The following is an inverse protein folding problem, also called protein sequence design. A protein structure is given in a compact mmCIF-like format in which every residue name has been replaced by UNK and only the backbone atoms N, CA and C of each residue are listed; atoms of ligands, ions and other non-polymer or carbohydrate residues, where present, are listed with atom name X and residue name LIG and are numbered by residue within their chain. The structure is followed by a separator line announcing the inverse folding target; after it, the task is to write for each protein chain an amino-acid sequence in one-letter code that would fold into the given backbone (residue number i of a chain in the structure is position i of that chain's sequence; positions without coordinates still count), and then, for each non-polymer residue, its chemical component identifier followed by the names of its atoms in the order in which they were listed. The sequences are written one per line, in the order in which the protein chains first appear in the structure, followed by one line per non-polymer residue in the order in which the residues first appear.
data_IF_276455081899
#
_entry.id   IF_276455081899
#
_cell.length_a   1.000
_cell.length_b   1.000
_cell.length_c   1.000
_cell.angle_alpha   90.00
_cell.angle_beta   90.00
_cell.angle_gamma   90.00
#
_symmetry.space_group_name_H-M   'P 1'
#
loop_
_entity.id
_entity.type
_entity.pdbx_description
1 polymer ?
#
# COMPACT_ATOMS: atom_id res chain seq x y z
N UNK A 1 -37.65 8.42 6.02
CA UNK A 1 -38.17 7.87 7.76
C UNK A 1 -37.08 7.15 8.19
N UNK A 2 -36.26 5.75 7.15
CA UNK A 2 -35.45 4.70 7.90
C UNK A 2 -34.47 5.87 8.11
N UNK A 3 -33.82 6.92 7.27
CA UNK A 3 -32.39 7.07 7.67
C UNK A 3 -32.39 8.01 8.44
N UNK A 4 -33.28 9.34 8.86
CA UNK A 4 -33.98 10.07 9.71
C UNK A 4 -33.79 8.82 11.21
N UNK A 5 -34.05 8.37 11.53
CA UNK A 5 -34.52 7.52 12.70
C UNK A 5 -33.29 7.29 12.97
N UNK A 6 -32.17 6.47 11.88
CA UNK A 6 -31.27 6.07 11.95
C UNK A 6 -29.90 7.49 13.17
N UNK A 7 -30.08 8.39 11.65
CA UNK A 7 -29.45 9.65 12.19
C UNK A 7 -29.73 9.99 13.33
N UNK A 8 -30.72 9.93 13.78
CA UNK A 8 -31.31 10.52 15.64
C UNK A 8 -31.03 9.57 16.32
N UNK A 9 -30.92 7.98 16.26
CA UNK A 9 -30.05 6.84 17.06
C UNK A 9 -28.60 6.98 17.14
N UNK A 10 -27.89 7.57 16.08
CA UNK A 10 -26.59 7.94 16.07
C UNK A 10 -26.48 9.18 17.13
N UNK A 11 -27.28 10.36 17.36
CA UNK A 11 -26.90 10.76 18.12
C UNK A 11 -27.49 10.69 19.51
N UNK A 12 -28.40 9.59 19.77
CA UNK A 12 -28.94 9.70 21.36
C UNK A 12 -28.95 8.16 21.91
N UNK A 13 -28.11 7.33 21.04
CA UNK A 13 -27.69 6.19 21.43
C UNK A 13 -25.83 5.73 20.97
N UNK A 14 -25.12 6.48 21.91
CA UNK A 14 -23.75 6.44 21.48
C UNK A 14 -23.22 4.93 21.27
N UNK A 15 -23.53 4.08 22.28
CA UNK A 15 -23.21 2.84 22.19
C UNK A 15 -23.24 2.11 21.38
N UNK A 16 -23.88 2.39 19.82
CA UNK A 16 -23.95 1.59 19.21
C UNK A 16 -23.38 2.16 17.91
N UNK A 17 -22.88 4.08 17.87
CA UNK A 17 -22.22 4.22 16.93
C UNK A 17 -21.74 4.02 15.59
N UNK A 18 -20.87 2.73 16.21
CA UNK A 18 -20.09 1.91 14.88
C UNK A 18 -21.59 1.07 13.75
N UNK A 19 -22.63 0.92 14.55
CA UNK A 19 -23.78 0.37 13.45
C UNK A 19 -24.22 0.82 13.09
N UNK A 20 -25.23 2.34 13.86
CA UNK A 20 -25.17 3.57 12.87
C UNK A 20 -25.44 4.12 12.16
N UNK A 21 -23.64 4.05 11.99
CA UNK A 21 -22.80 4.89 10.87
C UNK A 21 -23.06 3.94 9.72
N UNK A 22 -22.41 2.52 9.81
CA UNK A 22 -22.85 1.51 9.02
C UNK A 22 -24.22 1.63 8.58
N UNK A 23 -25.26 1.29 8.95
CA UNK A 23 -26.74 0.98 8.42
C UNK A 23 -26.91 2.51 7.89
N UNK A 24 -26.60 3.59 7.69
CA UNK A 24 -26.68 5.22 7.31
C UNK A 24 -26.43 5.06 5.85
N UNK A 25 -24.79 4.27 5.71
CA UNK A 25 -24.10 3.91 4.24
C UNK A 25 -24.72 2.58 3.39
N UNK A 26 -25.46 1.76 3.68
CA UNK A 26 -26.02 0.99 3.77
C UNK A 26 -27.28 1.67 3.02
N UNK A 27 -28.24 2.22 4.05
CA UNK A 27 -29.42 2.83 3.36
C UNK A 27 -29.08 3.74 2.45
N UNK A 28 -27.79 5.11 2.04
CA UNK A 28 -27.79 5.17 1.12
C UNK A 28 -27.61 4.69 0.19
N UNK A 29 -27.03 3.39 0.11
CA UNK A 29 -26.27 2.89 -1.14
C UNK A 29 -27.83 2.02 -1.66
N UNK A 30 -28.57 1.55 -1.01
CA UNK A 30 -30.04 0.75 -1.21
C UNK A 30 -30.77 1.89 -1.95
N UNK A 31 -30.55 3.01 -1.79
CA UNK A 31 -31.09 4.44 -2.31
C UNK A 31 -30.75 4.50 -3.85
N UNK A 32 -29.16 4.72 -3.41
CA UNK A 32 -28.64 4.84 -4.55
C UNK A 32 -28.96 3.71 -5.50
N UNK A 33 -28.70 2.42 -5.20
CA UNK A 33 -29.25 1.16 -6.17
C UNK A 33 -30.39 0.96 -6.59
N UNK A 34 -31.72 1.66 -6.28
CA UNK A 34 -32.57 1.77 -6.71
C UNK A 34 -32.89 2.93 -7.45
N UNK A 35 -32.12 3.73 -7.86
CA UNK A 35 -32.52 5.06 -8.59
C UNK A 35 -31.63 4.66 -9.84
N UNK A 36 -32.38 4.26 -10.83
CA UNK A 36 -31.91 4.02 -11.79
C UNK A 36 -32.42 4.77 -13.01
N UNK A 37 -33.20 6.39 -13.03
CA UNK A 37 -33.59 7.08 -13.99
C UNK A 37 -33.07 8.43 -13.88
N UNK A 38 -32.94 8.66 -12.03
CA UNK A 38 -32.36 10.50 -11.72
C UNK A 38 -30.89 10.18 -11.84
N UNK A 39 -29.99 10.65 -12.49
CA UNK A 39 -28.69 10.33 -12.69
C UNK A 39 -27.89 11.13 -11.59
N UNK A 40 -28.57 12.45 -11.02
CA UNK A 40 -28.25 13.34 -10.45
C UNK A 40 -28.51 13.20 -8.62
N UNK A 41 -29.69 12.52 -8.32
CA UNK A 41 -30.45 11.63 -7.15
C UNK A 41 -29.08 10.72 -7.06
N UNK A 42 -29.02 9.72 -8.14
CA UNK A 42 -27.89 8.41 -7.87
C UNK A 42 -26.62 9.55 -7.30
N UNK A 43 -26.02 10.32 -8.30
CA UNK A 43 -24.63 10.73 -7.80
C UNK A 43 -24.70 11.15 -6.36
N UNK A 44 -25.48 12.31 -5.85
CA UNK A 44 -25.64 12.32 -4.49
C UNK A 44 -25.52 11.50 -3.21
N UNK A 45 -26.42 9.92 -3.85
CA UNK A 45 -26.99 8.99 -2.53
C UNK A 45 -25.08 8.43 -2.79
N UNK A 46 -24.36 7.95 -4.04
CA UNK A 46 -23.29 7.53 -4.02
C UNK A 46 -22.28 8.34 -3.27
N UNK A 47 -22.67 10.10 -2.91
CA UNK A 47 -21.82 10.46 -2.17
C UNK A 47 -21.98 10.39 -0.37
N UNK A 48 -23.71 10.19 -0.46
CA UNK A 48 -23.78 10.06 1.10
C UNK A 48 -23.35 8.66 1.34
N UNK A 49 -23.34 7.27 0.83
CA UNK A 49 -22.77 6.15 1.07
C UNK A 49 -21.62 6.58 1.15
N UNK A 50 -21.03 6.91 0.35
CA UNK A 50 -19.16 7.30 0.42
C UNK A 50 -19.03 8.06 1.97
N UNK A 51 -19.18 9.21 2.11
CA UNK A 51 -19.07 9.70 3.30
C UNK A 51 -19.50 8.78 4.71
N UNK A 52 -20.85 7.75 4.74
CA UNK A 52 -20.54 7.04 5.93
C UNK A 52 -19.73 6.18 6.01
N UNK A 53 -19.67 5.28 4.62
CA UNK A 53 -18.83 4.17 5.06
C UNK A 53 -17.30 4.28 4.86
N UNK A 54 -16.68 5.97 4.66
CA UNK A 54 -15.52 5.87 4.99
C UNK A 54 -15.26 6.73 6.39
N UNK A 55 -16.51 6.71 6.96
CA UNK A 55 -16.47 7.50 8.87
C UNK A 55 -16.42 6.16 9.24
N UNK A 56 -17.14 4.73 8.74
CA UNK A 56 -17.05 3.39 9.20
C UNK A 56 -15.85 3.21 9.09
N UNK A 57 -15.22 2.93 8.03
CA UNK A 57 -13.65 2.77 7.64
C UNK A 57 -12.53 3.27 8.71
N UNK A 58 -12.90 4.29 8.84
CA UNK A 58 -11.98 5.25 10.58
C UNK A 58 -12.06 4.12 11.76
N UNK A 59 -13.53 4.24 11.89
CA UNK A 59 -13.34 3.40 12.82
C UNK A 59 -13.05 2.19 13.07
N UNK A 60 -13.11 1.67 11.75
CA UNK A 60 -12.78 0.17 11.96
C UNK A 60 -12.22 -0.23 10.24
N UNK A 61 -10.69 0.34 10.70
CA UNK A 61 -10.16 0.15 9.41
C UNK A 61 -9.70 -0.97 9.19
N UNK A 62 -9.86 -2.10 10.15
CA UNK A 62 -9.35 -3.76 9.94
C UNK A 62 -10.26 -4.48 9.26
N UNK A 63 -11.73 -4.04 9.16
CA UNK A 63 -12.84 -4.59 8.68
C UNK A 63 -12.05 -4.69 6.97
N UNK A 64 -12.02 -5.24 5.95
CA UNK A 64 -12.04 -5.56 4.78
C UNK A 64 -13.47 -5.48 4.30
N UNK A 65 -14.74 -5.53 4.72
CA UNK A 65 -15.84 -5.57 4.46
C UNK A 65 -16.68 -4.14 4.45
N UNK A 66 -16.54 -2.94 5.13
CA UNK A 66 -16.11 -1.63 4.77
C UNK A 66 -15.36 -1.26 3.81
N UNK A 67 -14.29 -1.51 3.92
CA UNK A 67 -13.23 -1.34 2.31
C UNK A 67 -14.04 -1.95 0.87
N UNK A 68 -14.55 -3.21 0.78
CA UNK A 68 -15.37 -3.93 -0.12
C UNK A 68 -16.65 -2.65 -0.74
N UNK A 69 -17.68 -2.20 0.23
CA UNK A 69 -18.59 -1.13 0.15
C UNK A 69 -17.72 0.29 -0.54
N UNK A 70 -16.56 0.48 0.04
CA UNK A 70 -16.19 1.51 -0.31
C UNK A 70 -15.43 1.06 -2.04
N UNK A 71 -14.97 0.08 -2.30
CA UNK A 71 -14.55 -0.20 -3.40
C UNK A 71 -15.92 -0.43 -4.40
N UNK A 72 -16.69 -0.59 -3.97
CA UNK A 72 -17.92 -0.90 -5.23
C UNK A 72 -18.90 0.63 -5.19
N UNK A 73 -18.64 1.58 -4.20
CA UNK A 73 -19.15 3.04 -4.81
C UNK A 73 -18.01 3.90 -5.24
N UNK A 74 -16.29 3.06 -5.59
CA UNK A 74 -15.38 4.02 -5.92
C UNK A 74 -15.82 4.25 -7.79
N UNK A 75 -16.74 3.22 -8.17
CA UNK A 75 -17.05 3.24 -9.92
C UNK A 75 -17.13 5.29 -10.03
N UNK A 76 -16.83 5.37 -11.13
CA UNK A 76 -15.70 4.80 -12.18
C UNK A 76 -14.44 4.74 -12.05
N UNK A 77 -13.96 5.08 -10.83
CA UNK A 77 -12.56 5.30 -10.63
C UNK A 77 -11.88 3.93 -10.58
N UNK A 78 -11.00 3.96 -11.71
CA UNK A 78 -10.74 2.47 -11.35
C UNK A 78 -9.42 1.99 -10.40
N UNK A 79 -9.13 2.21 -10.08
CA UNK A 79 -7.52 2.80 -9.35
C UNK A 79 -7.90 2.59 -7.89
N UNK A 80 -9.25 3.69 -7.48
CA UNK A 80 -9.69 3.88 -5.91
C UNK A 80 -10.59 1.98 -6.43
N UNK A 81 -10.92 1.58 -7.09
CA UNK A 81 -11.89 0.43 -6.85
C UNK A 81 -10.75 -0.60 -6.96
N UNK A 82 -9.49 -0.49 -7.57
CA UNK A 82 -8.27 -2.13 -7.55
C UNK A 82 -7.86 -1.91 -6.01
N UNK A 83 -7.65 -0.66 -5.47
CA UNK A 83 -7.03 -0.23 -4.08
C UNK A 83 -8.24 -0.75 -3.10
N UNK A 84 -9.62 -0.48 -3.06
CA UNK A 84 -10.25 -0.47 -1.66
C UNK A 84 -10.41 -2.25 -2.39
N UNK A 85 -10.83 -2.86 -3.71
CA UNK A 85 -10.90 -4.46 -3.52
C UNK A 85 -9.51 -4.87 -2.44
N UNK A 86 -8.29 -4.80 -3.42
CA UNK A 86 -7.25 -5.35 -2.75
C UNK A 86 -7.05 -5.20 -1.15
N UNK A 87 -7.63 -3.75 -0.69
CA UNK A 87 -7.41 -3.49 0.78
C UNK A 87 -8.59 -4.08 1.59
N UNK A 88 -9.70 -4.82 0.78
CA UNK A 88 -10.79 -5.62 1.26
C UNK A 88 -10.41 -7.27 1.36
N UNK A 89 -9.49 -7.18 0.79
CA UNK A 89 -8.63 -8.71 0.40
C UNK A 89 -7.51 -9.72 1.44
N UNK A 90 -6.49 -7.86 1.61
CA UNK A 90 -5.38 -7.87 2.70
C UNK A 90 -5.26 -7.21 3.91
N UNK A 91 -6.30 -6.53 4.50
CA UNK A 91 -7.06 -6.21 5.65
C UNK A 91 -6.96 -6.75 6.69
N UNK A 92 -6.91 -7.04 7.79
CA UNK A 92 -6.61 -7.55 9.30
C UNK A 92 -8.00 -8.58 9.25
N UNK A 93 -8.83 -7.86 9.17
CA UNK A 93 -10.26 -8.80 8.74
C UNK A 93 -10.46 -8.71 7.23
N UNK A 94 -9.86 -10.18 6.57
CA UNK A 94 -10.60 -10.24 5.16
C UNK A 94 -11.66 -9.93 4.70
N UNK A 95 -12.25 -10.07 3.71
CA UNK A 95 -13.28 -10.06 3.28
C UNK A 95 -13.36 -10.94 1.90
N UNK A 96 -13.34 -11.93 1.76
CA UNK A 96 -12.61 -13.14 0.68
C UNK A 96 -14.11 -12.83 -0.82
N UNK A 97 -14.94 -12.88 -0.27
CA UNK A 97 -15.97 -12.15 -1.01
C UNK A 97 -16.00 -11.11 -2.46
N UNK A 98 -14.85 -10.16 -2.09
CA UNK A 98 -14.15 -9.38 -2.43
C UNK A 98 -13.20 -9.71 -3.90
N UNK A 99 -12.71 -10.95 -4.00
CA UNK A 99 -12.64 -11.68 -4.89
C UNK A 99 -13.44 -12.26 -6.44
N UNK A 100 -14.54 -12.20 -6.10
CA UNK A 100 -15.69 -12.48 -6.80
C UNK A 100 -16.13 -11.08 -7.66
N UNK A 101 -15.89 -9.87 -6.13
CA UNK A 101 -16.25 -8.78 -7.09
C UNK A 101 -16.10 -8.11 -7.55
N UNK A 102 -14.52 -8.30 -7.26
CA UNK A 102 -13.00 -7.26 -7.91
C UNK A 102 -13.19 -7.81 -9.67
N UNK A 103 -13.84 -8.90 -10.02
CA UNK A 103 -14.01 -9.62 -11.63
C UNK A 103 -14.86 -8.09 -11.94
N UNK A 104 -15.49 -8.01 -11.71
CA UNK A 104 -16.43 -6.64 -12.19
C UNK A 104 -15.86 -5.52 -12.86
N UNK A 105 -14.38 -5.06 -12.28
CA UNK A 105 -13.50 -4.23 -12.83
C UNK A 105 -12.75 -4.95 -13.79
N UNK A 106 -12.32 -6.31 -13.63
CA UNK A 106 -11.37 -6.79 -14.32
C UNK A 106 -11.90 -7.21 -16.04
N UNK A 107 -13.43 -8.11 -15.75
CA UNK A 107 -13.91 -8.44 -16.93
C UNK A 107 -14.02 -7.58 -18.34
N UNK A 108 -14.48 -6.43 -18.09
CA UNK A 108 -14.89 -5.24 -19.08
C UNK A 108 -13.25 -4.75 -19.19
N UNK A 109 -12.60 -4.77 -18.83
CA UNK A 109 -10.59 -4.43 -19.08
C UNK A 109 -9.80 -5.53 -20.22
N UNK A 110 -10.67 -7.15 -19.95
CA UNK A 110 -9.66 -8.10 -20.47
C UNK A 110 -10.48 -8.53 -21.40
N UNK A 111 -11.83 -8.22 -21.95
CA UNK A 111 -12.05 -8.41 -22.99
C UNK A 111 -12.16 -7.90 -24.67
N UNK A 112 -11.33 -8.59 -25.38
CA UNK A 112 -10.96 -8.52 -26.51
C UNK A 112 -11.67 -6.94 -27.44
N UNK A 113 -13.41 -7.54 -27.05
CA UNK A 113 -14.47 -7.21 -27.93
C UNK A 113 -14.73 -5.27 -27.40
N UNK A 114 -14.48 -5.36 -26.55
CA UNK A 114 -14.37 -4.14 -25.38
C UNK A 114 -13.20 -3.37 -25.43
N UNK A 115 -11.95 -3.52 -26.57
CA UNK A 115 -10.83 -2.79 -26.10
C UNK A 115 -11.38 -1.37 -26.77
N UNK A 116 -11.68 -1.07 -27.61
CA UNK A 116 -12.35 0.14 -28.19
C UNK A 116 -13.04 1.45 -27.13
N UNK A 117 -13.30 0.76 -26.29
CA UNK A 117 -14.28 1.52 -25.12
C UNK A 117 -13.55 1.56 -23.79
N UNK A 118 -12.15 0.63 -23.78
CA UNK A 118 -11.90 0.42 -22.29
C UNK A 118 -10.78 1.81 -21.94
N UNK A 119 -10.59 2.63 -22.77
CA UNK A 119 -10.53 4.15 -22.59
C UNK A 119 -11.29 4.86 -22.53
N UNK A 120 -12.26 5.00 -21.51
CA UNK A 120 -12.93 6.35 -21.26
C UNK A 120 -12.21 7.92 -21.46
N UNK A 121 -12.48 8.94 -22.12
CA UNK A 121 -11.75 9.83 -22.26
C UNK A 121 -11.63 11.08 -20.93
N UNK A 122 -11.89 10.44 -19.52
CA UNK A 122 -11.73 11.01 -18.43
C UNK A 122 -10.39 10.07 -17.47
N UNK A 123 -10.20 9.35 -18.37
CA UNK A 123 -8.92 8.41 -17.54
C UNK A 123 -7.90 8.48 -18.15
N UNK A 124 -6.23 8.37 -17.26
CA UNK A 124 -5.17 8.39 -17.91
C UNK A 124 -4.77 6.92 -17.90
N UNK A 125 -4.42 7.24 -19.60
CA UNK A 125 -4.03 5.43 -19.99
C UNK A 125 -3.00 4.66 -19.38
N UNK A 126 -2.04 5.23 -18.74
CA UNK A 126 -1.33 4.56 -17.72
C UNK A 126 -1.57 4.09 -16.32
N UNK A 127 -2.53 4.68 -15.83
CA UNK A 127 -3.73 3.87 -14.57
C UNK A 127 -4.74 3.03 -15.17
N UNK A 128 -5.31 2.71 -16.56
CA UNK A 128 -5.72 1.95 -16.96
C UNK A 128 -4.77 0.50 -17.44
N UNK A 129 -3.85 1.11 -17.88
CA UNK A 129 -2.58 -0.21 -18.29
C UNK A 129 -2.44 -0.98 -16.69
N UNK A 130 -2.34 0.15 -15.87
CA UNK A 130 -1.63 -0.82 -14.58
C UNK A 130 -3.21 -1.35 -14.27
N UNK A 131 -4.15 -0.91 -13.87
CA UNK A 131 -5.44 -1.74 -13.56
C UNK A 131 -5.60 -3.17 -14.19
N UNK A 132 -5.07 -3.21 -15.71
CA UNK A 132 -5.42 -4.48 -17.02
C UNK A 132 -4.15 -5.35 -15.96
N UNK A 133 -2.98 -5.00 -16.13
CA UNK A 133 -1.92 -5.62 -15.74
C UNK A 133 -2.13 -6.13 -14.47
N UNK A 134 -2.43 -5.67 -13.74
CA UNK A 134 -3.18 -6.32 -12.60
C UNK A 134 -4.40 -7.74 -12.62
N UNK A 135 -5.15 -7.04 -13.22
CA UNK A 135 -6.54 -8.03 -13.99
C UNK A 135 -5.60 -9.14 -14.59
N UNK A 136 -4.70 -9.24 -15.19
CA UNK A 136 -4.22 -10.41 -15.51
C UNK A 136 -3.02 -11.08 -15.21
N UNK A 137 -2.56 -10.56 -13.78
CA UNK A 137 -2.16 -11.15 -12.52
C UNK A 137 -3.10 -11.85 -11.97
N UNK A 138 -4.27 -11.16 -11.41
CA UNK A 138 -5.56 -11.83 -10.82
C UNK A 138 -6.11 -12.88 -11.06
N UNK A 139 -6.33 -13.04 -12.84
CA UNK A 139 -7.02 -13.90 -13.56
C UNK A 139 -5.73 -14.84 -13.91
N UNK A 140 -4.56 -14.66 -14.18
CA UNK A 140 -3.70 -15.79 -14.27
C UNK A 140 -3.77 -15.59 -15.81
N UNK A 141 -4.01 -15.05 -16.86
CA UNK A 141 -4.76 -14.91 -17.74
C UNK A 141 -3.18 -15.68 -18.70
N UNK A 142 -2.18 -14.95 -18.71
CA UNK A 142 -0.80 -15.54 -19.44
C UNK A 142 0.14 -14.16 -19.07
N UNK A 143 1.63 -14.60 -18.77
CA UNK A 143 2.53 -13.95 -18.77
C UNK A 143 3.14 -12.72 -19.29
N UNK A 144 3.00 -13.17 -20.88
CA UNK A 144 3.45 -12.26 -21.55
C UNK A 144 2.57 -11.06 -21.63
N UNK A 145 1.61 -11.12 -21.91
CA UNK A 145 0.47 -9.95 -21.97
C UNK A 145 0.68 -8.80 -20.65
N UNK A 146 1.06 -9.84 -19.31
CA UNK A 146 1.07 -9.06 -18.03
C UNK A 146 2.50 -7.75 -18.19
N UNK A 147 3.95 -8.76 -19.21
CA UNK A 147 4.64 -7.99 -19.00
C UNK A 147 4.81 -7.09 -19.87
N UNK A 148 4.07 -6.96 -21.22
CA UNK A 148 3.69 -6.22 -21.64
C UNK A 148 3.34 -4.67 -21.32
N UNK A 149 2.12 -5.28 -20.60
CA UNK A 149 1.35 -3.88 -19.80
C UNK A 149 2.29 -3.33 -18.96
N UNK A 150 2.72 -4.26 -18.31
CA UNK A 150 4.01 -3.87 -17.01
C UNK A 150 4.94 -2.71 -17.67
N UNK A 151 5.52 -2.91 -18.56
CA UNK A 151 6.66 -2.06 -19.14
C UNK A 151 5.62 -1.13 -19.70
N UNK A 152 4.54 -0.64 -20.68
CA UNK A 152 3.52 0.54 -21.48
C UNK A 152 3.37 0.52 -20.04
N UNK A 153 3.09 0.71 -19.25
CA UNK A 153 2.89 1.53 -18.05
C UNK A 153 3.86 1.99 -17.33
N UNK A 154 4.85 1.40 -16.61
CA UNK A 154 6.68 1.22 -16.30
C UNK A 154 7.06 2.92 -17.31
N UNK A 155 6.88 2.94 -18.26
CA UNK A 155 7.55 3.60 -19.76
C UNK A 155 6.44 5.49 -19.46
N UNK A 156 5.04 5.02 -19.11
CA UNK A 156 4.53 6.33 -18.85
C UNK A 156 4.42 6.84 -17.61
N UNK A 157 4.57 5.60 -16.54
CA UNK A 157 4.99 6.50 -15.19
C UNK A 157 5.47 7.57 -15.06
N UNK A 158 6.59 7.71 -15.41
CA UNK A 158 7.73 8.77 -15.45
C UNK A 158 6.86 9.97 -15.87
N UNK A 159 6.12 10.26 -16.50
CA UNK A 159 5.17 11.32 -17.07
C UNK A 159 3.71 11.97 -16.21
N UNK A 160 3.56 10.93 -14.86
CA UNK A 160 2.56 11.38 -14.19
C UNK A 160 2.96 10.63 -12.76
N UNK A 161 3.86 10.86 -12.42
CA UNK A 161 4.45 10.71 -10.85
C UNK A 161 4.09 11.34 -9.56
N UNK A 162 2.87 10.71 -9.29
CA UNK A 162 2.49 11.13 -8.22
C UNK A 162 0.98 10.33 -7.40
N UNK A 163 0.57 8.89 -7.90
CA UNK A 163 -1.03 8.40 -7.52
C UNK A 163 -0.50 6.38 -7.95
N UNK A 164 0.84 5.90 -7.18
CA UNK A 164 0.63 4.47 -6.75
C UNK A 164 0.99 3.90 -5.39
N UNK A 165 0.12 4.24 -5.01
CA UNK A 165 -0.16 3.55 -3.21
C UNK A 165 0.31 1.93 -3.92
N UNK A 166 1.56 1.78 -3.84
CA UNK A 166 1.56 -0.25 -3.46
C UNK A 166 0.99 -0.97 -3.10
N UNK A 167 0.58 -1.39 -4.19
CA UNK A 167 -0.51 -3.05 -3.97
C UNK A 167 0.20 -4.10 -4.04
N UNK A 168 0.55 -4.06 -2.99
CA UNK A 168 1.56 -5.32 -2.13
C UNK A 168 0.43 -6.07 -1.95
N UNK A 169 0.20 -7.50 -2.30
CA UNK A 169 -0.90 -8.62 -2.40
C UNK A 169 -2.05 -8.38 -2.92
N UNK A 170 -2.26 -9.37 -3.31
CA UNK A 170 -3.65 -9.68 -4.20
C UNK A 170 -4.72 -10.73 -3.06
N UNK A 171 -4.11 -10.78 -1.90
CA UNK A 171 -4.58 -12.03 -1.00
C UNK A 171 -4.70 -12.91 -1.60
N UNK A 172 -3.75 -13.50 -2.60
CA UNK A 172 -3.66 -15.06 -2.67
C UNK A 172 -4.41 -15.87 -1.76
N UNK A 173 -4.40 -17.06 -2.35
CA UNK A 173 -4.88 -18.39 -1.46
C UNK A 173 -4.21 -19.20 0.07
N UNK A 174 -3.05 -18.00 0.28
CA UNK A 174 -1.89 -18.50 1.15
C UNK A 174 -1.78 -17.54 1.94
N UNK A 175 -2.54 -16.13 1.73
CA UNK A 175 -2.17 -14.62 2.48
C UNK A 175 -0.99 -14.95 3.14
N UNK A 176 -0.09 -15.22 2.57
CA UNK A 176 1.08 -15.19 3.51
C UNK A 176 1.66 -14.30 4.25
N UNK A 177 2.12 -12.67 3.50
CA UNK A 177 2.70 -11.91 4.70
C UNK A 177 1.64 -11.60 5.74
N UNK A 178 0.31 -11.67 5.53
CA UNK A 178 -0.44 -11.35 6.48
C UNK A 178 -0.14 -12.08 7.87
N UNK A 179 -0.34 -13.17 7.39
CA UNK A 179 -0.54 -14.51 8.55
C UNK A 179 0.78 -14.78 9.37
N UNK A 180 2.17 -14.04 8.38
CA UNK A 180 3.62 -13.56 8.87
C UNK A 180 3.40 -12.26 10.25
N UNK A 181 2.41 -11.65 10.05
CA UNK A 181 2.31 -10.11 10.59
C UNK A 181 2.10 -10.83 11.89
N UNK A 182 0.36 -11.56 11.91
CA UNK A 182 -0.38 -12.07 13.03
C UNK A 182 0.71 -13.32 13.80
N UNK A 183 1.60 -13.72 13.11
CA UNK A 183 2.34 -14.80 14.09
C UNK A 183 3.68 -14.05 14.48
N UNK A 184 4.30 -13.11 14.22
CA UNK A 184 5.05 -11.94 14.68
C UNK A 184 4.22 -11.30 15.73
N UNK A 185 3.16 -10.83 15.13
CA UNK A 185 2.62 -10.00 16.59
C UNK A 185 1.66 -11.47 17.44
N UNK A 186 2.00 -12.44 17.91
CA UNK A 186 1.59 -13.65 18.09
C UNK A 186 0.11 -13.47 18.67
N UNK A 187 -0.82 -13.00 17.76
CA UNK A 187 -2.34 -13.02 17.94
C UNK A 187 -3.06 -14.44 17.37
N UNK A 188 -2.27 -15.28 16.94
CA UNK A 188 -2.73 -16.88 16.32
C UNK A 188 -3.88 -17.60 16.98
N UNK A 189 -3.91 -16.90 18.14
CA UNK A 189 -4.99 -17.70 19.37
C UNK A 189 -5.91 -16.96 20.67
N UNK A 190 -5.85 -15.39 20.07
CA UNK A 190 -6.74 -14.30 20.69
C UNK A 190 -7.72 -14.07 19.88
N UNK A 191 -8.59 -14.56 19.31
CA UNK A 191 -10.38 -14.15 19.11
C UNK A 191 -11.10 -12.96 20.26
N UNK A 192 -10.25 -12.79 21.49
CA UNK A 192 -10.95 -11.98 22.54
C UNK A 192 -10.95 -10.52 22.65
N UNK A 193 -11.70 -9.67 22.10
CA UNK A 193 -11.63 -8.27 22.28
C UNK A 193 -11.69 -7.96 23.79
N UNK A 194 -10.12 -8.01 23.98
CA UNK A 194 -9.89 -6.89 25.25
C UNK A 194 -9.17 -5.65 25.22
N UNK A 195 -10.35 -5.04 25.77
CA UNK A 195 -10.07 -3.74 25.56
C UNK A 195 -9.21 -2.87 26.70
N UNK A 196 -7.93 -3.46 26.68
CA UNK A 196 -7.04 -2.80 27.70
C UNK A 196 -5.24 -3.33 27.16
N UNK A 197 -5.09 -2.79 25.55
CA UNK A 197 -4.11 -3.61 24.46
C UNK A 197 -3.13 -2.57 25.08
N UNK A 198 -3.16 -1.08 24.72
CA UNK A 198 -2.50 0.32 24.35
C UNK A 198 -1.11 -0.32 24.78
N UNK A 199 -0.65 0.03 26.13
CA UNK A 199 0.50 -0.65 26.52
C UNK A 199 1.21 -2.09 26.17
N UNK A 200 0.94 -3.21 25.92
CA UNK A 200 1.11 -4.33 25.47
C UNK A 200 1.38 -4.08 23.92
N UNK A 201 0.67 -3.48 23.46
CA UNK A 201 0.99 -3.29 21.99
C UNK A 201 2.62 -2.99 21.79
N UNK A 202 3.00 -1.95 22.48
CA UNK A 202 4.08 -1.23 22.36
C UNK A 202 5.11 -1.58 22.56
N UNK A 203 5.25 -2.31 23.88
CA UNK A 203 6.06 -3.47 24.39
C UNK A 203 6.44 -4.67 23.43
N UNK A 204 5.93 -5.23 22.78
CA UNK A 204 5.64 -5.93 21.69
C UNK A 204 6.19 -6.16 20.36
N UNK A 205 5.83 -4.21 20.04
CA UNK A 205 6.54 -4.38 18.25
C UNK A 205 8.04 -3.81 19.15
N UNK A 206 8.73 -3.23 20.19
CA UNK A 206 9.77 -2.90 20.73
C UNK A 206 10.62 -4.42 20.68
N UNK A 207 9.88 -5.77 21.20
CA UNK A 207 10.37 -7.07 21.23
C UNK A 207 10.54 -7.28 19.64
N UNK A 208 10.11 -7.28 18.79
CA UNK A 208 9.82 -8.11 17.53
C UNK A 208 11.06 -6.93 16.64
N UNK A 209 11.34 -5.86 17.45
CA UNK A 209 12.07 -4.74 16.40
C UNK A 209 14.09 -5.57 17.15
N UNK A 210 14.00 -5.72 18.30
CA UNK A 210 14.38 -5.64 18.78
C UNK A 210 15.71 -7.18 18.40
N UNK A 211 14.60 -8.17 18.63
CA UNK A 211 14.81 -9.64 18.08
C UNK A 211 15.13 -9.78 16.45
N UNK A 212 14.46 -8.62 15.94
CA UNK A 212 15.04 -8.33 14.23
C UNK A 212 15.96 -8.03 14.41
N UNK A 213 16.57 -6.78 14.68
CA UNK A 213 18.18 -6.31 14.95
C UNK A 213 19.63 -7.44 15.52
N UNK A 214 18.90 -8.29 15.77
CA UNK A 214 20.22 -9.96 16.37
C UNK A 214 19.91 -10.65 15.10
N UNK A 215 18.97 -10.86 14.24
CA UNK A 215 18.73 -11.87 13.34
C UNK A 215 19.39 -11.14 12.26
N UNK A 216 19.47 -10.21 11.84
CA UNK A 216 19.83 -9.17 10.68
C UNK A 216 21.45 -8.91 10.71
N UNK A 217 22.18 -9.58 12.07
CA UNK A 217 23.59 -9.64 12.26
C UNK A 217 24.21 -10.60 10.86
N UNK A 218 24.07 -11.32 10.56
CA UNK A 218 24.64 -12.23 9.68
C UNK A 218 23.16 -12.87 8.13
N UNK A 219 22.90 -11.44 7.47
CA UNK A 219 22.47 -11.61 6.58
C UNK A 219 22.28 -12.77 5.68
N UNK A 220 21.39 -13.43 5.00
CA UNK A 220 21.46 -14.46 3.84
C UNK A 220 21.11 -13.83 2.02
N UNK A 221 22.10 -13.83 1.16
CA UNK A 221 21.89 -13.00 0.14
C UNK A 221 21.28 -14.22 -0.51
N UNK A 222 19.72 -14.18 -0.37
CA UNK A 222 18.68 -14.97 -0.91
C UNK A 222 17.43 -14.14 -0.68
N UNK A 223 16.47 -14.51 -1.97
CA UNK A 223 14.61 -14.08 -1.68
C UNK A 223 14.12 -15.20 -1.98
N UNK A 224 13.09 -15.07 -0.83
CA UNK A 224 12.25 -16.50 -1.12
C UNK A 224 11.41 -16.31 -2.30
N UNK A 225 11.22 -17.25 -3.71
CA UNK A 225 10.52 -17.47 -4.39
C UNK A 225 10.93 -16.31 -5.09
N UNK A 226 11.80 -16.21 -5.75
CA UNK A 226 12.44 -15.05 -6.91
C UNK A 226 12.52 -15.89 -7.91
N UNK A 227 12.95 -17.05 -8.27
CA UNK A 227 13.06 -18.31 -9.10
C UNK A 227 11.51 -18.02 -9.94
N UNK A 228 10.37 -17.80 -9.33
CA UNK A 228 8.65 -18.49 -9.37
C UNK A 228 9.01 -17.25 -10.49
N UNK A 229 9.10 -16.25 -10.46
CA UNK A 229 8.59 -15.42 -12.08
C UNK A 229 9.35 -15.10 -13.05
N UNK A 230 10.24 -16.05 -13.13
CA UNK A 230 10.28 -16.58 -14.60
C UNK A 230 9.86 -17.56 -14.96
N UNK A 231 8.93 -18.63 -14.35
CA UNK A 231 8.23 -19.91 -14.67
C UNK A 231 6.76 -19.86 -15.43
N UNK A 232 6.24 -18.42 -15.35
CA UNK A 232 4.77 -18.15 -15.55
C UNK A 232 4.10 -17.35 -14.67
N UNK A 233 2.68 -17.87 -14.68
CA UNK A 233 1.45 -16.98 -13.90
C UNK A 233 0.32 -18.36 -13.49
N UNK A 234 0.77 -19.29 -13.51
CA UNK A 234 -0.20 -20.40 -12.90
C UNK A 234 -0.59 -20.86 -11.76
N UNK A 235 0.66 -20.43 -10.61
CA UNK A 235 0.55 -20.21 -9.26
C UNK A 235 0.64 -19.33 -8.66
N UNK A 236 -0.05 -19.16 -7.46
CA UNK A 236 -0.54 -18.20 -6.47
C UNK A 236 1.40 -17.62 -6.26
N UNK A 237 2.22 -18.69 -6.02
CA UNK A 237 4.05 -18.41 -5.94
C UNK A 237 4.35 -17.41 -7.05
N UNK A 238 3.97 -17.82 -7.92
CA UNK A 238 4.44 -16.93 -9.08
C UNK A 238 3.99 -15.72 -9.55
N UNK A 239 2.27 -15.68 -9.07
CA UNK A 239 1.89 -13.99 -9.25
C UNK A 239 2.56 -13.40 -8.45
N UNK A 240 2.63 -13.64 -6.94
CA UNK A 240 3.20 -13.01 -6.01
C UNK A 240 4.82 -12.53 -6.31
N UNK A 241 5.47 -13.57 -6.72
CA UNK A 241 7.00 -12.87 -7.40
C UNK A 241 6.61 -12.29 -8.81
N UNK A 242 5.98 -11.82 -9.33
CA UNK A 242 5.95 -11.32 -10.33
C UNK A 242 5.38 -10.05 -10.11
N UNK A 243 4.26 -9.65 -8.88
CA UNK A 243 3.70 -8.87 -8.31
C UNK A 243 5.12 -7.85 -7.81
N UNK A 244 5.71 -8.55 -6.80
CA UNK A 244 6.55 -7.90 -5.98
C UNK A 244 7.64 -7.04 -7.33
N UNK A 245 8.13 -7.86 -8.25
CA UNK A 245 9.02 -7.77 -8.78
C UNK A 245 8.67 -6.18 -9.76
N UNK A 246 6.98 -6.34 -10.09
CA UNK A 246 5.97 -5.29 -10.54
C UNK A 246 6.51 -4.02 -9.48
N UNK A 247 6.04 -3.80 -8.27
CA UNK A 247 5.73 -3.11 -7.82
C UNK A 247 7.04 -2.21 -7.33
N UNK A 248 8.09 -3.02 -6.87
CA UNK A 248 9.82 -2.74 -6.87
C UNK A 248 10.15 -1.88 -8.01
N UNK A 249 9.69 -2.36 -9.30
CA UNK A 249 10.29 -1.57 -10.44
C UNK A 249 9.23 -0.57 -10.75
N UNK A 250 8.60 -0.05 -10.13
CA UNK A 250 7.47 1.01 -9.73
C UNK A 250 8.00 2.08 -8.64
N UNK A 251 8.51 1.75 -7.90
CA UNK A 251 9.23 2.02 -6.87
C UNK A 251 10.67 2.44 -7.54
N UNK A 252 11.36 1.92 -8.13
CA UNK A 252 12.17 2.50 -8.94
C UNK A 252 12.50 3.48 -10.06
N UNK A 253 11.53 3.62 -10.63
CA UNK A 253 10.97 4.45 -11.82
C UNK A 253 10.31 5.90 -10.49
N UNK A 254 9.10 5.58 -9.15
CA UNK A 254 9.38 7.06 -8.69
C UNK A 254 10.64 7.32 -8.29
N UNK A 255 11.31 6.89 -7.71
CA UNK A 255 12.66 7.36 -7.00
C UNK A 255 13.73 8.28 -8.16
N UNK A 256 13.55 7.52 -9.19
CA UNK A 256 14.20 8.49 -10.31
C UNK A 256 13.66 9.57 -10.71
N UNK A 257 12.49 10.28 -10.81
CA UNK A 257 11.57 11.38 -10.61
C UNK A 257 12.25 12.37 -9.98
N UNK A 258 13.42 12.62 -9.84
CA UNK A 258 14.02 13.07 -9.13
C UNK A 258 13.45 15.06 -9.42
N UNK A 259 13.09 15.50 -10.55
CA UNK A 259 12.64 16.76 -10.43
C UNK A 259 11.37 17.14 -9.74
N UNK A 260 10.25 16.09 -9.49
CA UNK A 260 8.95 15.92 -9.24
C UNK A 260 9.06 15.83 -7.83
N UNK A 261 10.01 15.80 -6.57
CA UNK A 261 10.59 15.18 -5.74
C UNK A 261 9.32 15.04 -4.30
N UNK A 262 8.39 16.12 -4.69
CA UNK A 262 7.38 16.49 -4.02
C UNK A 262 5.88 15.77 -4.27
N UNK A 263 5.65 15.59 -5.62
CA UNK A 263 4.42 14.50 -6.11
C UNK A 263 5.11 13.11 -5.52
N UNK A 264 5.91 12.78 -5.40
CA UNK A 264 6.86 11.27 -4.70
C UNK A 264 6.93 11.09 -3.84
N UNK A 265 6.57 11.72 -2.84
CA UNK A 265 7.00 11.74 -1.37
C UNK A 265 6.05 10.78 -0.60
N UNK A 266 4.51 10.98 -0.63
CA UNK A 266 3.68 9.82 -0.16
C UNK A 266 3.98 8.61 -0.83
N UNK A 267 4.49 8.25 -2.02
CA UNK A 267 4.64 6.94 -2.41
C UNK A 267 5.73 6.04 -1.64
N UNK A 268 6.79 7.38 -1.86
CA UNK A 268 8.11 6.78 -1.16
C UNK A 268 7.79 6.59 0.82
N UNK A 269 6.80 7.70 1.16
CA UNK A 269 7.26 7.17 2.27
C UNK A 269 5.79 6.76 3.32
N UNK A 270 4.98 5.48 2.23
CA UNK A 270 4.14 4.13 2.01
C UNK A 270 5.47 3.72 1.48
N UNK A 271 6.50 3.43 0.72
CA UNK A 271 6.77 2.51 0.45
C UNK A 271 8.16 1.87 2.08
N UNK A 272 9.04 3.18 2.12
CA UNK A 272 9.66 2.88 3.62
C UNK A 272 8.81 2.29 4.52
N UNK A 273 7.77 2.60 5.07
CA UNK A 273 6.62 2.25 5.86
C UNK A 273 6.54 0.94 6.07
N UNK A 274 6.33 0.60 4.67
CA UNK A 274 6.47 -0.91 4.79
C UNK A 274 7.39 -1.97 4.37
N UNK A 275 8.84 -0.94 4.09
CA UNK A 275 9.70 -1.73 4.17
C UNK A 275 10.32 -1.91 5.97
N UNK A 276 10.19 -1.12 5.89
CA UNK A 276 10.58 -0.75 7.73
C UNK A 276 9.46 -2.03 8.71
N UNK A 277 8.27 -2.36 8.18
CA UNK A 277 7.45 -3.22 8.89
C UNK A 277 8.01 -4.97 8.42
N UNK A 278 8.58 -4.40 7.22
CA UNK A 278 9.00 -6.13 6.70
C UNK A 278 10.21 -6.01 7.56
N UNK A 279 11.01 -5.41 7.44
CA UNK A 279 12.63 -5.78 8.06
C UNK A 279 12.29 -6.42 9.70
N UNK A 280 11.19 -5.75 10.46
CA UNK A 280 10.94 -5.85 11.45
C UNK A 280 10.74 -7.04 11.75
N UNK A 281 10.06 -8.46 10.50
CA UNK A 281 9.58 -9.54 10.16
C UNK A 281 10.25 -10.37 9.25
N UNK A 282 11.34 -11.08 9.70
CA UNK A 282 12.35 -11.80 8.64
C UNK A 282 11.78 -12.49 7.62
N UNK A 283 10.74 -13.13 7.69
CA UNK A 283 9.96 -14.47 6.59
C UNK A 283 9.23 -13.15 5.67
N UNK A 284 9.02 -12.03 5.62
CA UNK A 284 8.48 -11.03 5.08
C UNK A 284 9.13 -10.41 4.21
N UNK A 285 10.29 -9.71 5.12
CA UNK A 285 11.62 -9.06 4.27
C UNK A 285 12.11 -10.15 3.47
N UNK A 286 12.68 -11.54 3.38
CA UNK A 286 12.93 -12.77 2.53
C UNK A 286 12.93 -12.69 1.32
N UNK A 287 11.54 -12.26 0.96
CA UNK A 287 10.38 -12.53 -0.13
C UNK A 287 10.60 -11.08 -0.91
N UNK A 288 11.12 -10.13 -0.12
CA UNK A 288 11.16 -8.86 -0.97
C UNK A 288 12.48 -8.17 -1.63
N UNK A 289 13.48 -8.54 -0.32
CA UNK A 289 14.25 -7.89 -0.43
C UNK A 289 15.23 -7.44 -1.54
N UNK A 290 15.35 -8.84 -2.52
CA UNK A 290 16.38 -8.28 -3.76
C UNK A 290 15.73 -7.23 -4.82
N UNK A 291 14.25 -7.29 -4.80
CA UNK A 291 13.88 -6.46 -5.58
C UNK A 291 14.09 -5.04 -5.34
N UNK A 292 14.25 -4.49 -4.09
CA UNK A 292 13.77 -3.13 -3.41
C UNK A 292 15.41 -2.84 -3.93
N UNK A 293 15.16 -0.96 -5.12
CA UNK A 293 16.14 -0.46 -5.23
C UNK A 293 16.99 0.18 -4.20
N UNK A 294 17.71 -0.09 -3.59
CA UNK A 294 18.34 0.08 -1.84
C UNK A 294 18.93 1.24 -2.86
N UNK A 295 20.32 1.27 -3.69
CA UNK A 295 20.65 1.99 -4.29
C UNK A 295 20.20 3.79 -5.09
N UNK A 296 19.02 3.33 -5.46
CA UNK A 296 18.65 4.52 -6.21
C UNK A 296 17.50 5.38 -4.49
N UNK A 297 17.16 4.09 -3.83
CA UNK A 297 16.80 4.75 -1.89
C UNK A 297 17.42 6.03 -1.50
N UNK A 298 19.01 5.12 -1.43
CA UNK A 298 20.16 5.78 -0.82
C UNK A 298 20.13 7.10 -1.29
N UNK A 299 20.33 7.46 -2.48
CA UNK A 299 20.28 8.88 -4.25
C UNK A 299 18.87 9.56 -3.53
N UNK A 300 18.27 8.92 -3.55
CA UNK A 300 16.87 9.91 -3.10
C UNK A 300 16.84 10.29 -1.65
N UNK A 301 16.83 9.79 -0.82
CA UNK A 301 17.11 9.68 0.45
C UNK A 301 18.20 10.89 0.44
N UNK A 302 19.41 11.20 0.26
CA UNK A 302 20.33 11.97 0.43
C UNK A 302 19.89 13.12 -0.32
N UNK A 303 18.84 13.11 -1.49
CA UNK A 303 18.67 14.36 -2.15
C UNK A 303 17.45 15.41 -1.14
N UNK A 304 16.70 14.83 -0.20
CA UNK A 304 15.53 15.03 0.83
C UNK A 304 16.57 16.00 1.85
N UNK A 305 17.55 15.60 2.15
CA UNK A 305 18.63 16.34 3.06
C UNK A 305 19.37 17.69 2.62
N UNK A 306 18.80 18.89 2.98
CA UNK A 306 18.71 19.84 3.39
C UNK A 306 20.02 20.72 4.08
N UNK A 307 20.65 21.24 3.77
CA UNK A 307 21.39 22.16 4.60
C UNK A 307 20.10 22.77 6.46
N UNK A 308 19.14 22.70 6.18
CA UNK A 308 18.45 22.96 7.36
C UNK A 308 17.50 22.22 7.83
N UNK A 309 18.35 20.79 7.32
CA UNK A 309 17.25 19.61 7.93
C UNK A 309 18.41 18.63 9.26
N UNK A 310 17.29 18.81 10.42
CA UNK A 310 17.64 18.54 11.82
C UNK A 310 18.01 16.89 11.73
N UNK A 311 19.03 16.43 11.08
CA UNK A 311 19.02 15.31 11.05
C UNK A 311 19.17 14.48 12.87
N UNK A 312 19.60 15.21 13.62
CA UNK A 312 20.19 14.82 14.97
C UNK A 312 19.04 14.46 15.49
N UNK A 313 17.68 15.20 15.50
CA UNK A 313 16.68 15.41 15.95
C UNK A 313 15.41 14.22 15.05
N UNK A 314 15.77 13.75 13.43
CA UNK A 314 15.68 12.77 12.69
C UNK A 314 15.91 11.12 13.13
N UNK A 315 17.32 11.11 13.40
CA UNK A 315 18.11 10.13 14.02
C UNK A 315 17.15 9.43 15.72
N UNK A 316 17.03 10.43 16.48
CA UNK A 316 17.38 10.14 17.74
C UNK A 316 15.80 10.47 18.59
N UNK A 317 14.97 10.78 17.39
CA UNK A 317 13.24 11.10 17.94
C UNK A 317 12.82 10.17 17.50
N UNK A 318 11.81 9.89 18.37
CA UNK A 318 10.27 9.49 18.78
C UNK A 318 9.91 9.30 17.16
N UNK A 319 8.72 8.47 17.14
CA UNK A 319 7.94 8.70 15.76
C UNK A 319 7.54 10.30 15.44
N UNK A 320 7.48 10.30 14.40
CA UNK A 320 7.69 12.16 13.84
C UNK A 320 6.47 12.46 13.50
N UNK A 321 5.35 12.50 14.81
CA UNK A 321 3.64 12.36 15.12
C UNK A 321 3.21 13.68 14.68
N UNK A 322 4.14 14.75 14.94
CA UNK A 322 3.62 16.45 14.95
C UNK A 322 4.61 16.99 13.89
N UNK A 323 4.03 17.23 13.05
CA UNK A 323 4.77 18.37 12.34
C UNK A 323 4.43 19.54 11.69
N UNK A 324 4.47 20.33 12.43
CA UNK A 324 3.76 21.73 11.13
C UNK A 324 2.29 21.30 11.28
N UNK A 325 2.12 21.19 12.88
CA UNK A 325 0.74 20.94 13.23
C UNK A 325 -0.02 20.12 12.34
N UNK A 326 0.25 18.99 11.12
CA UNK A 326 -0.36 17.87 10.96
C UNK A 326 0.32 16.65 11.84
N UNK A 327 -1.08 16.09 12.68
CA UNK A 327 -0.94 14.96 12.84
C UNK A 327 -0.56 13.84 12.09
N UNK A 328 -1.23 13.55 11.08
CA UNK A 328 -1.59 12.12 10.48
C UNK A 328 -1.67 13.10 8.80
N UNK A 329 -1.37 12.02 7.85
CA UNK A 329 -1.12 12.81 6.62
C UNK A 329 -1.71 11.57 5.96
N UNK A 330 -2.28 12.38 4.40
CA UNK A 330 -3.36 11.89 3.56
C UNK A 330 -3.35 9.93 3.60
N UNK A 331 -1.42 9.74 2.96
CA UNK A 331 -1.54 8.42 2.74
C UNK A 331 -0.98 7.55 4.00
N UNK A 332 -1.39 8.10 5.20
CA UNK A 332 -1.16 7.59 6.72
C UNK A 332 -3.09 6.76 6.57
N UNK A 333 -3.82 7.38 6.11
CA UNK A 333 -5.40 6.58 6.51
C UNK A 333 -5.59 5.84 4.96
N UNK A 334 -4.72 5.65 3.98
CA UNK A 334 -5.05 4.88 3.14
C UNK A 334 -4.00 3.36 4.06
N UNK A 335 -3.26 3.59 4.55
CA UNK A 335 -2.54 1.89 4.77
C UNK A 335 -3.29 1.71 6.47
N UNK A 336 -3.58 2.65 7.00
CA UNK A 336 -4.47 1.99 8.25
C UNK A 336 -5.15 0.75 8.13
N UNK A 337 -5.19 -0.27 8.75
CA UNK A 337 -6.13 -1.41 8.58
C UNK A 337 -5.46 -2.15 8.17
N UNK A 338 -3.99 -2.31 7.31
CA UNK A 338 -3.31 -3.43 6.68
C UNK A 338 -2.70 -4.18 7.38
N UNK A 339 -2.46 -5.26 7.51
CA UNK A 339 -2.08 -5.95 8.59
C UNK A 339 -0.13 -5.51 9.17
N UNK A 340 0.28 -5.37 7.98
CA UNK A 340 1.85 -4.73 8.30
C UNK A 340 1.62 -3.29 8.63
N UNK A 341 0.68 -2.47 8.62
CA UNK A 341 0.92 -0.94 8.99
C UNK A 341 0.63 -0.99 10.23
N UNK A 342 0.56 -2.06 11.22
CA UNK A 342 -0.02 -2.26 12.49
C UNK A 342 0.97 -1.89 13.62
N UNK A 343 2.23 -2.25 13.01
CA UNK A 343 3.66 -2.29 13.76
C UNK A 343 4.22 -0.86 13.70
N UNK A 344 3.67 -0.20 12.63
CA UNK A 344 4.19 1.15 12.48
C UNK A 344 3.93 2.42 12.90
N UNK A 345 2.79 2.55 13.32
CA UNK A 345 1.87 3.75 14.61
C UNK A 345 2.19 3.49 15.61
N UNK A 346 2.87 4.68 16.56
CA UNK A 346 2.43 4.96 18.19
C UNK A 346 1.12 4.57 18.09
N UNK A 347 0.48 3.77 19.60
CA UNK A 347 -0.37 3.96 20.18
C UNK A 347 -1.24 4.99 20.68
N UNK A 348 -2.49 4.90 19.55
CA UNK A 348 -3.64 6.42 19.15
C UNK A 348 -3.45 7.34 18.69
N UNK A 349 -1.94 6.98 17.82
CA UNK A 349 -1.77 7.78 16.62
C UNK A 349 -3.09 8.25 15.78
N UNK A 350 -4.59 7.17 15.87
CA UNK A 350 -5.74 7.40 15.12
C UNK A 350 -6.59 8.03 15.89
N UNK A 351 -6.13 8.31 17.37
CA UNK A 351 -7.74 8.93 18.21
C UNK A 351 -8.34 9.78 18.00
N UNK A 352 -7.59 11.20 17.34
CA UNK A 352 -7.83 12.39 16.66
C UNK A 352 -8.03 12.43 15.25
N UNK A 353 -8.81 12.15 14.65
CA UNK A 353 -8.72 12.30 13.11
C UNK A 353 -9.42 12.84 12.75
N UNK A 354 -8.91 14.24 11.70
CA UNK A 354 -9.83 14.91 11.13
C UNK A 354 -11.15 14.39 10.23
N UNK A 355 -11.81 14.94 9.99
CA UNK A 355 -13.19 14.31 9.46
C UNK A 355 -13.09 14.93 8.03
N UNK A 356 -13.97 13.82 7.10
CA UNK A 356 -14.11 13.77 5.60
C UNK A 356 -13.18 14.33 4.87
N UNK A 357 -13.24 15.45 4.36
CA UNK A 357 -12.78 16.50 3.51
C UNK A 357 -11.22 16.95 3.26
N UNK A 358 -11.16 17.02 4.51
CA UNK A 358 -9.94 17.87 5.30
C UNK A 358 -8.69 17.11 5.25
N UNK A 359 -8.67 15.57 4.88
CA UNK A 359 -7.93 14.83 5.28
C UNK A 359 -7.30 15.05 3.91
N UNK A 360 -7.93 15.31 2.54
CA UNK A 360 -7.29 15.94 1.14
C UNK A 360 -6.89 17.22 1.12
N UNK A 361 -6.39 17.90 2.31
CA UNK A 361 -6.23 19.19 1.75
C UNK A 361 -5.06 19.17 2.49
N UNK A 362 -4.13 19.24 1.56
CA UNK A 362 -2.46 19.02 1.37
C UNK A 362 -2.22 20.77 1.46
N UNK A 363 -1.85 21.10 3.10
CA UNK A 363 -1.31 22.37 3.37
C UNK A 363 0.45 22.43 2.58
N UNK A 364 0.51 23.25 2.45
CA UNK A 364 2.26 23.44 1.82
C UNK A 364 2.91 23.20 2.70
N UNK A 365 2.83 22.79 3.96
CA UNK A 365 3.83 21.94 4.73
C UNK A 365 4.35 20.57 4.79
N UNK A 366 2.74 20.21 3.99
CA UNK A 366 2.74 18.21 3.96
C UNK A 366 4.05 18.09 3.41
N UNK A 367 4.85 18.66 3.06
CA UNK A 367 6.21 18.04 2.25
C UNK A 367 7.19 17.79 3.27
N UNK A 368 7.41 18.89 4.47
CA UNK A 368 8.37 18.96 5.46
C UNK A 368 7.94 17.68 6.28
N UNK A 369 6.82 17.55 6.51
CA UNK A 369 6.40 16.51 7.39
C UNK A 369 6.37 14.99 7.02
N UNK A 370 6.22 15.13 5.62
CA UNK A 370 6.67 13.67 4.50
C UNK A 370 8.28 13.57 4.83
N UNK A 371 9.39 14.34 4.50
CA UNK A 371 10.29 14.63 4.32
C UNK A 371 10.91 13.95 5.65
N UNK A 372 10.52 14.55 6.71
CA UNK A 372 11.10 13.89 8.41
C UNK A 372 10.75 12.67 8.32
N UNK A 373 9.25 12.11 7.88
CA UNK A 373 9.02 10.60 8.15
C UNK A 373 9.77 9.86 7.42
N UNK A 374 10.14 10.46 5.87
CA UNK A 374 10.73 9.30 5.30
C UNK A 374 12.09 8.82 5.63
N UNK A 375 12.69 10.84 6.00
CA UNK A 375 14.43 10.38 6.63
C UNK A 375 14.08 9.64 8.02
N UNK A 376 13.25 9.77 9.10
CA UNK A 376 13.10 9.11 10.06
C UNK A 376 12.78 7.22 9.59
N UNK A 377 12.13 6.85 9.10
CA UNK A 377 12.01 5.77 8.27
C UNK A 377 13.35 5.20 7.94
N UNK A 378 14.15 5.99 6.84
CA UNK A 378 15.59 5.59 6.51
C UNK A 378 16.38 5.30 7.45
N UNK A 379 16.60 6.08 8.88
CA UNK A 379 17.25 6.17 9.87
C UNK A 379 17.22 4.96 10.58
N UNK A 380 15.76 4.34 10.86
CA UNK A 380 15.81 3.77 11.40
C UNK A 380 16.31 1.91 10.74
N UNK A 381 15.40 2.10 9.41
CA UNK A 381 16.36 0.72 8.75
C UNK A 381 17.45 0.71 8.51
N UNK A 382 18.54 1.98 8.48
CA UNK A 382 19.64 2.19 8.44
C UNK A 382 20.54 1.20 9.69
N UNK A 383 19.65 0.92 11.13
CA UNK A 383 20.16 0.36 12.02
C UNK A 383 20.26 -0.65 12.06
N UNK A 384 19.70 -1.56 10.95
CA UNK A 384 19.67 -3.04 10.97
C UNK A 384 21.46 -3.10 10.40
N UNK A 385 21.79 -2.28 9.54
CA UNK A 385 23.27 -2.21 9.09
C UNK A 385 23.24 -3.35 7.99
N UNK A 386 22.18 -3.59 7.22
CA UNK A 386 21.69 -5.06 6.22
C UNK A 386 21.35 -4.20 4.80
N UNK A 387 20.84 -3.60 4.60
CA UNK A 387 20.52 -2.92 3.26
C UNK A 387 21.14 -1.38 2.98
N UNK A 388 21.02 -0.52 4.02
CA UNK A 388 21.15 1.24 4.15
C UNK A 388 22.07 1.10 5.56
N UNK A 389 22.96 1.66 4.72
CA UNK A 389 24.17 2.33 6.51
C UNK A 389 23.78 3.71 5.85
N UNK A 390 23.81 4.78 7.44
CA UNK A 390 23.95 5.94 7.78
C UNK A 390 25.37 6.56 8.31
N UNK A 391 26.07 7.33 7.47
CA UNK A 391 26.82 8.18 8.08
C UNK A 391 27.09 9.33 8.97
N UNK A 392 27.27 9.25 10.39
CA UNK A 392 26.68 10.00 11.42
C UNK A 392 27.62 11.17 10.66
N UNK A 393 28.88 11.26 10.30
CA UNK A 393 29.47 12.41 9.95
C UNK A 393 29.12 13.24 8.98
N UNK A 394 28.92 12.76 7.64
CA UNK A 394 28.23 13.36 6.17
C UNK A 394 26.68 13.37 6.55
N UNK A 395 26.17 12.76 7.11
CA UNK A 395 24.95 12.85 7.52
C UNK A 395 23.91 12.34 6.25
N UNK A 396 24.82 11.29 5.58
CA UNK A 396 24.66 10.40 4.24
C UNK A 396 24.21 9.23 4.34
N UNK A 397 23.18 8.62 3.17
CA UNK A 397 22.67 7.24 3.18
C UNK A 397 23.32 7.08 1.75
N UNK A 398 23.95 5.47 2.28
CA UNK A 398 24.32 4.63 1.59
C UNK A 398 23.68 2.76 1.53
N UNK A 399 23.97 2.38 0.03
CA UNK A 399 23.90 0.98 0.07
C UNK A 399 24.87 0.32 0.42
N UNK A 400 24.64 -0.85 1.05
CA UNK A 400 25.99 -1.53 1.54
C UNK A 400 26.17 -2.63 0.60
N UNK A 401 27.15 -3.31 0.55
CA UNK A 401 27.81 -4.24 -0.29
C UNK A 401 26.79 -5.21 -0.34
N UNK A 402 26.17 -5.56 1.05
CA UNK A 402 25.04 -6.80 0.61
C UNK A 402 23.83 -6.25 -0.14
N UNK A 403 23.39 -5.19 -0.71
CA UNK A 403 22.34 -4.21 -1.30
C UNK A 403 22.78 -4.83 -2.13
N UNK A 404 24.55 -4.61 -2.74
CA UNK A 404 24.23 -4.80 -4.29
C UNK A 404 24.45 -6.23 -4.47
N UNK A 405 24.85 -7.26 -3.89
CA UNK A 405 24.87 -8.35 -3.84
C UNK A 405 23.31 -8.96 -4.22
N UNK A 406 22.44 -8.40 -3.65
CA UNK A 406 20.97 -8.71 -3.99
C UNK A 406 20.35 -8.07 -5.28
N UNK A 407 20.74 -6.45 -5.55
CA UNK A 407 20.80 -6.04 -6.86
C UNK A 407 21.19 -7.25 -8.02
N UNK A 408 21.95 -7.85 -7.91
CA UNK A 408 22.91 -8.63 -8.70
C UNK A 408 22.02 -10.21 -8.44
N UNK A 409 21.33 -10.03 -7.53
CA UNK A 409 20.57 -11.99 -7.38
C UNK A 409 19.36 -11.22 -8.39
N UNK A 410 18.82 -10.11 -8.26
CA UNK A 410 17.32 -9.39 -8.86
C UNK A 410 17.39 -9.98 -9.90
N UNK A 411 18.67 -9.31 -11.03
CA UNK A 411 18.71 -8.76 -12.21
C UNK A 411 19.16 -10.45 -12.73
N UNK A 412 19.85 -11.36 -11.83
CA UNK A 412 19.67 -12.97 -12.51
C UNK A 412 18.03 -13.30 -13.01
N UNK A 413 17.63 -12.85 -12.28
CA UNK A 413 15.66 -12.95 -12.78
C UNK A 413 14.70 -11.85 -13.10
N UNK A 414 16.01 -10.86 -13.46
CA UNK A 414 14.87 -9.77 -14.57
C UNK A 414 14.09 -10.38 -15.27
N UNK A 415 12.45 -10.05 -15.42
CA UNK A 415 11.65 -9.82 -16.45
C UNK A 415 11.19 -8.76 -16.82
N UNK A 416 10.75 -7.89 -15.86
CA UNK A 416 10.71 -6.52 -16.38
C UNK A 416 11.89 -5.37 -17.01
N UNK A 417 11.89 -5.02 -18.49
CA UNK A 417 12.91 -3.69 -18.44
C UNK A 417 13.96 -4.43 -19.16
N UNK A 418 13.89 -5.64 -19.65
CA UNK A 418 14.75 -6.47 -20.33
C UNK A 418 14.98 -5.79 -21.80
N UNK A 419 15.64 -4.71 -21.88
CA UNK A 419 16.40 -4.84 -23.06
C UNK A 419 16.89 -5.82 -23.49
N UNK A 420 17.10 -6.58 -24.32
CA UNK A 420 17.46 -7.50 -25.44
C UNK A 420 17.05 -8.73 -25.69
N UNK A 421 16.94 -8.94 -26.81
CA UNK A 421 17.39 -10.21 -27.71
C UNK A 421 17.45 -11.56 -27.33
N UNK A 422 15.72 -12.06 -27.10
CA UNK A 422 15.50 -14.03 -27.53
C UNK A 422 14.30 -13.27 -28.11
N UNK A 423 14.13 -13.19 -29.29
CA UNK A 423 13.41 -13.87 -30.38
C UNK A 423 14.49 -13.78 -31.86
N UNK A 424 14.91 -14.96 -31.39
CA UNK A 424 16.36 -15.45 -32.46
C UNK A 424 17.19 -16.68 -31.98
N UNK A 425 16.67 -17.38 -30.77
CA UNK A 425 17.56 -19.03 -30.65
C UNK A 425 16.61 -20.17 -30.66
N UNK A 426 15.61 -20.40 -31.84
CA UNK A 426 14.23 -21.83 -32.46
C UNK A 426 14.77 -21.50 -33.68
N UNK A 427 15.93 -22.37 -34.02
CA UNK A 427 15.76 -23.07 -35.69
C UNK A 427 14.70 -23.70 -35.54
#
# INVERSE_FOLDING_TARGET
MAFANITQLLESVPDYKETWIECLGDLARYRMAIEEVDMYNRRRYTSIARYWYAKAANLNPDVGRIQHHLAVLARPDLLKQLFYYSKALIGVQPFTKARDSILLLFRPLLDPAKAAIKYPEYYSRTLTVFVEAHGVLFTRKDAPTFLRLAEEFLSELDKHAGLVAAIFDYGHDGAEIPSMFDQASGRVESRVRDRDEGGSIQTRTLEIMEQAYESWQNPSCVQVGIEHRTAGISSSKQVVSMASHLSFATLDVILGGLKDIENTLPSVHVSLAFLWCMAMVLEAMSRIQADVPWKRLATYLNKLIKTDTDMVGIENGEFPARESGLRQLPEDFLIHGLSWSRIYYPPGFFSDMAEGDERSIEPPSVTVARTKRCLWLASKIAKFNCWLLYDVETHGFYATQFADELTALSQRYQIIGRTDSIITSSI
#
